data_IF_482234351921
#
_entry.id   IF_482234351921
#
_cell.length_a   1.000
_cell.length_b   1.000
_cell.length_c   1.000
_cell.angle_alpha   90.00
_cell.angle_beta   90.00
_cell.angle_gamma   90.00
#
_symmetry.space_group_name_H-M   'P 1'
#
loop_
_entity.id
_entity.type
_entity.pdbx_description
1 polymer ?
#
# COMPACT_ATOMS: atom_id res chain seq x y z
N UNK A 1 -27.90 6.82 -18.28
CA UNK A 1 -28.12 5.99 -17.36
C UNK A 1 -29.82 5.50 -17.09
N UNK A 2 -29.54 4.83 -17.70
CA UNK A 2 -31.35 4.15 -18.82
C UNK A 2 -31.38 2.81 -18.76
N UNK A 3 -30.23 1.83 -17.59
CA UNK A 3 -29.97 0.36 -17.94
C UNK A 3 -29.84 -0.22 -16.41
N UNK A 4 -30.36 -0.84 -16.08
CA UNK A 4 -30.39 -1.84 -14.93
C UNK A 4 -29.83 -3.31 -14.93
N UNK A 5 -28.42 -3.60 -14.02
CA UNK A 5 -27.82 -4.76 -13.88
C UNK A 5 -26.84 -4.79 -15.10
N UNK A 6 -26.59 -3.77 -16.10
CA UNK A 6 -25.82 -4.00 -16.78
C UNK A 6 -24.30 -3.76 -16.15
N UNK A 7 -24.25 -2.83 -15.26
CA UNK A 7 -23.21 -3.04 -14.60
C UNK A 7 -22.22 -3.52 -13.86
N UNK A 8 -22.93 -4.69 -13.44
CA UNK A 8 -22.62 -6.08 -13.18
C UNK A 8 -21.98 -7.10 -13.73
N UNK A 9 -22.31 -7.10 -15.62
CA UNK A 9 -21.69 -7.77 -16.51
C UNK A 9 -20.27 -7.18 -16.91
N UNK A 10 -19.98 -6.29 -16.16
CA UNK A 10 -18.26 -5.58 -16.59
C UNK A 10 -17.27 -5.84 -15.77
N UNK A 11 -16.89 -6.75 -16.35
CA UNK A 11 -15.27 -7.43 -15.32
C UNK A 11 -14.50 -6.54 -15.10
N UNK A 12 -14.20 -4.96 -15.71
CA UNK A 12 -13.26 -4.06 -15.28
C UNK A 12 -13.65 -2.86 -14.68
N UNK A 13 -14.98 -3.15 -13.82
CA UNK A 13 -15.71 -2.46 -12.67
C UNK A 13 -15.57 -3.32 -11.70
N UNK A 14 -15.13 -2.17 -10.05
CA UNK A 14 -15.31 -3.15 -9.15
C UNK A 14 -17.04 -2.88 -8.63
N UNK A 15 -16.98 -4.10 -8.19
CA UNK A 15 -18.76 -4.30 -7.76
C UNK A 15 -18.39 -4.62 -5.97
N UNK A 16 -19.36 -4.12 -5.28
CA UNK A 16 -19.22 -3.90 -4.01
C UNK A 16 -20.13 -2.76 -3.55
N UNK A 17 -20.49 -3.31 -2.05
CA UNK A 17 -21.57 -2.39 -0.86
C UNK A 17 -20.53 -1.49 0.06
N UNK A 18 -21.53 -0.52 -0.05
CA UNK A 18 -21.04 0.84 1.41
C UNK A 18 -21.94 0.72 1.98
N UNK A 19 -21.84 0.67 3.41
CA UNK A 19 -22.39 0.95 4.97
C UNK A 19 -23.42 -0.26 5.24
N UNK A 20 -24.61 0.10 4.89
CA UNK A 20 -25.57 -1.28 4.99
C UNK A 20 -26.25 -2.40 3.70
N UNK A 21 -25.01 -2.29 3.10
CA UNK A 21 -24.86 -2.51 1.90
C UNK A 21 -23.81 -3.70 1.42
N UNK A 22 -23.01 -3.38 2.68
CA UNK A 22 -21.44 -4.24 2.69
C UNK A 22 -20.60 -3.25 2.85
N UNK A 23 -19.10 -4.16 2.66
CA UNK A 23 -17.97 -3.63 2.42
C UNK A 23 -16.97 -4.48 1.31
N UNK A 24 -16.16 -3.40 1.05
CA UNK A 24 -15.10 -4.05 0.18
C UNK A 24 -16.24 -4.44 -1.59
N UNK A 25 -15.27 -4.79 -2.19
CA UNK A 25 -15.34 -5.24 -3.77
C UNK A 25 -15.04 -6.11 -4.24
N UNK A 26 -15.22 -6.71 -5.58
CA UNK A 26 -14.53 -7.66 -6.26
C UNK A 26 -15.04 -7.63 -7.90
N UNK A 27 -14.34 -8.43 -8.14
CA UNK A 27 -14.33 -8.57 -10.15
C UNK A 27 -13.23 -8.61 -10.82
N UNK A 28 -12.66 -8.63 -11.65
CA UNK A 28 -11.50 -9.22 -12.41
C UNK A 28 -10.33 -8.84 -11.19
N UNK A 29 -9.60 -8.01 -11.54
CA UNK A 29 -8.51 -7.26 -10.95
C UNK A 29 -8.49 -7.21 -9.70
N UNK A 30 -9.45 -6.69 -8.64
CA UNK A 30 -9.92 -6.16 -8.00
C UNK A 30 -10.36 -7.35 -7.26
N UNK A 31 -11.14 -8.41 -7.84
CA UNK A 31 -11.52 -9.75 -6.99
C UNK A 31 -10.26 -10.47 -6.84
N UNK A 32 -8.80 -10.28 -7.27
CA UNK A 32 -7.79 -10.96 -7.34
C UNK A 32 -6.98 -10.12 -5.90
N UNK A 33 -7.00 -8.94 -5.73
CA UNK A 33 -6.68 -8.30 -5.21
C UNK A 33 -7.19 -8.07 -3.52
N UNK A 34 -8.56 -8.32 -3.29
CA UNK A 34 -9.53 -9.03 -2.36
C UNK A 34 -8.90 -10.34 -1.67
N UNK A 35 -8.99 -11.22 -2.39
CA UNK A 35 -8.56 -12.55 -1.72
C UNK A 35 -6.90 -12.90 -2.27
N UNK A 36 -6.16 -11.92 -2.29
CA UNK A 36 -4.83 -11.50 -1.99
C UNK A 36 -4.28 -10.73 -0.73
N UNK A 37 -3.15 -11.36 -0.12
CA UNK A 37 -2.29 -10.44 0.70
C UNK A 37 -1.19 -9.86 -0.26
N UNK A 38 -1.04 -8.48 -0.28
CA UNK A 38 -0.21 -7.48 -0.33
C UNK A 38 1.36 -7.72 0.61
N UNK A 39 2.28 -8.73 0.33
CA UNK A 39 3.34 -8.86 1.20
C UNK A 39 4.57 -7.93 0.63
N UNK A 40 4.53 -7.21 1.76
CA UNK A 40 5.65 -5.62 1.06
C UNK A 40 7.28 -6.53 1.66
N UNK A 41 8.29 -6.72 0.62
CA UNK A 41 9.27 -6.98 0.66
C UNK A 41 9.98 -5.76 0.09
N UNK A 42 10.91 -5.23 1.27
CA UNK A 42 12.13 -4.38 1.42
C UNK A 42 13.58 -5.09 1.23
N UNK A 43 14.08 -4.64 -0.13
CA UNK A 43 15.39 -4.91 -0.34
C UNK A 43 16.29 -4.11 -0.06
N UNK A 44 17.57 -4.24 0.54
CA UNK A 44 18.59 -3.27 1.09
C UNK A 44 19.48 -3.48 0.25
N UNK A 45 20.29 -2.90 -0.22
CA UNK A 45 21.55 -3.04 -1.16
C UNK A 45 22.75 -3.32 -0.04
N UNK A 46 23.29 -4.24 0.06
CA UNK A 46 24.39 -3.81 0.78
C UNK A 46 25.67 -2.50 0.75
N UNK A 47 26.26 -2.60 -0.77
CA UNK A 47 26.90 -1.32 -1.33
C UNK A 47 26.43 -0.04 -0.54
N UNK A 48 25.10 0.42 -0.62
CA UNK A 48 24.47 1.76 -0.55
C UNK A 48 23.54 1.81 0.72
N UNK A 49 24.37 0.52 1.31
CA UNK A 49 22.95 0.76 2.60
C UNK A 49 23.41 2.06 3.72
N UNK A 50 22.48 2.97 3.74
CA UNK A 50 22.26 3.98 4.43
C UNK A 50 21.77 3.78 5.85
N UNK A 51 21.58 2.84 6.45
CA UNK A 51 21.88 2.48 7.80
C UNK A 51 22.92 2.32 8.46
N UNK A 52 24.15 2.65 7.69
CA UNK A 52 25.55 2.83 8.43
C UNK A 52 25.25 4.15 9.42
N UNK A 53 24.26 4.89 8.86
CA UNK A 53 24.47 6.32 9.39
C UNK A 53 23.84 6.55 10.07
N UNK A 54 22.96 5.68 10.91
CA UNK A 54 21.54 5.36 11.78
C UNK A 54 22.45 4.53 12.85
N UNK A 55 23.66 3.86 12.63
CA UNK A 55 24.28 2.33 13.63
C UNK A 55 25.11 3.07 14.54
N UNK A 56 25.03 3.11 15.49
CA UNK A 56 25.68 3.49 16.93
C UNK A 56 27.29 3.40 16.04
N UNK A 57 28.10 4.54 17.04
CA UNK A 57 28.00 5.53 17.57
C UNK A 57 27.39 6.72 17.44
N UNK A 58 26.09 6.88 17.93
CA UNK A 58 25.50 8.07 17.64
C UNK A 58 26.24 9.73 17.28
N UNK A 59 26.75 9.85 16.32
CA UNK A 59 27.65 11.31 16.49
C UNK A 59 26.87 12.37 16.56
N UNK A 60 27.15 13.78 16.23
CA UNK A 60 26.53 14.87 16.08
C UNK A 60 25.68 15.22 14.73
N UNK A 61 26.24 14.15 13.82
CA UNK A 61 25.57 13.70 12.43
C UNK A 61 24.21 13.12 12.60
N UNK A 62 23.95 11.71 13.99
CA UNK A 62 23.02 11.29 13.41
C UNK A 62 21.70 11.60 14.08
N UNK A 63 22.63 12.76 14.92
CA UNK A 63 21.65 13.72 16.05
C UNK A 63 20.89 14.89 15.29
N UNK A 64 21.29 15.36 14.21
CA UNK A 64 20.69 16.47 13.12
C UNK A 64 20.24 15.72 11.97
N UNK A 65 20.54 14.18 11.49
CA UNK A 65 19.24 13.19 10.60
C UNK A 65 18.15 13.15 11.30
N UNK A 66 17.99 12.73 12.65
CA UNK A 66 17.13 12.58 13.56
C UNK A 66 16.25 13.82 13.37
N UNK A 67 17.06 14.74 13.55
CA UNK A 67 16.36 15.93 13.94
C UNK A 67 15.57 16.69 13.00
N UNK A 68 15.91 16.11 11.49
CA UNK A 68 15.83 16.79 10.34
C UNK A 68 14.45 15.76 10.13
N UNK A 69 14.29 14.35 9.99
CA UNK A 69 13.56 13.38 9.97
C UNK A 69 12.18 13.67 10.56
N UNK A 70 11.96 13.62 12.00
CA UNK A 70 11.32 13.99 12.86
C UNK A 70 10.64 15.16 12.99
N UNK A 71 10.51 16.27 11.98
CA UNK A 71 10.15 17.48 11.69
C UNK A 71 9.50 17.54 10.69
#
# INVERSE_FOLDING_TARGET
>A
MNDTIVHVGQHSLPFGGVGASGIGHYHGHEGFLTFSKLKPVLRQPRRFNGMRLVEPPYGRLAAFLLKLMLR
#
